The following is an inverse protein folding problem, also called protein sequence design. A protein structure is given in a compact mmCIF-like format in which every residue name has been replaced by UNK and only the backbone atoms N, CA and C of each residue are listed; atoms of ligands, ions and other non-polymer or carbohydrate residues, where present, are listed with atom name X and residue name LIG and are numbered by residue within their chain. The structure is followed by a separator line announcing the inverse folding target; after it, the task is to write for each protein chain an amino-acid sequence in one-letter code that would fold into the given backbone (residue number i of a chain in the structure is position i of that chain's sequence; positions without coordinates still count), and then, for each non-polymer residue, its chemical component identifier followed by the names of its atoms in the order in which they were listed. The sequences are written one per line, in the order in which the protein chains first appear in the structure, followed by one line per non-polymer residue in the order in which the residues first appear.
data_IF_435215112119
#
_entry.id   IF_435215112119
#
_cell.length_a   1.000
_cell.length_b   1.000
_cell.length_c   1.000
_cell.angle_alpha   90.00
_cell.angle_beta   90.00
_cell.angle_gamma   90.00
#
_symmetry.space_group_name_H-M   'P 1'
#
loop_
_entity.id
_entity.type
_entity.pdbx_description
1 polymer ?
#
# COMPACT_ATOMS: atom_id res chain seq x y z
N UNK A 1 8.62 24.18 18.82
CA UNK A 1 8.08 23.14 17.18
C UNK A 1 9.29 22.50 16.88
N UNK A 2 10.32 23.40 16.47
CA UNK A 2 11.42 23.16 15.86
C UNK A 2 12.55 21.74 16.31
N UNK A 3 12.37 22.06 17.69
CA UNK A 3 12.73 21.10 18.59
C UNK A 3 12.82 19.81 18.82
N UNK A 4 11.29 19.69 18.57
CA UNK A 4 10.65 17.96 18.57
C UNK A 4 10.50 17.40 17.81
N UNK A 5 10.75 18.33 16.58
CA UNK A 5 10.97 17.66 15.03
C UNK A 5 11.88 16.96 14.93
N UNK A 6 13.47 17.46 15.25
CA UNK A 6 14.94 17.11 15.90
C UNK A 6 14.88 15.68 16.09
N UNK A 7 14.28 15.74 17.62
CA UNK A 7 14.61 14.86 18.28
C UNK A 7 13.78 13.19 18.01
N UNK A 8 12.71 13.25 17.59
CA UNK A 8 11.70 12.08 16.75
C UNK A 8 12.09 11.56 15.77
N UNK A 9 12.74 11.94 15.13
CA UNK A 9 13.52 11.07 13.94
C UNK A 9 14.76 11.22 13.66
N UNK A 10 15.90 11.40 14.76
CA UNK A 10 16.95 11.47 14.83
C UNK A 10 17.57 9.68 14.88
N UNK A 11 17.91 9.36 13.32
CA UNK A 11 18.90 8.76 13.66
C UNK A 11 20.00 8.82 14.20
N UNK A 12 20.75 7.99 14.89
CA UNK A 12 22.11 7.78 15.99
C UNK A 12 23.16 8.19 14.87
N UNK A 13 23.83 9.78 14.65
CA UNK A 13 24.71 9.73 14.00
C UNK A 13 25.92 8.94 14.24
N UNK A 14 26.36 7.99 13.36
CA UNK A 14 27.58 7.13 13.30
C UNK A 14 28.38 7.42 12.28
N UNK A 15 29.73 7.30 13.36
CA UNK A 15 31.07 7.47 12.36
C UNK A 15 31.44 6.57 11.28
N UNK A 16 32.02 6.54 10.27
CA UNK A 16 32.60 5.13 9.81
C UNK A 16 33.59 4.38 10.69
N UNK A 17 34.15 4.72 11.54
CA UNK A 17 35.16 3.89 12.73
C UNK A 17 34.50 3.26 13.60
N UNK A 18 32.82 3.74 14.07
CA UNK A 18 32.45 2.50 15.03
C UNK A 18 31.43 1.34 14.59
N UNK A 19 31.30 1.59 13.24
CA UNK A 19 30.67 0.85 12.15
C UNK A 19 32.28 -0.60 11.37
N UNK A 20 32.83 0.27 11.50
CA UNK A 20 34.12 -0.85 11.58
C UNK A 20 34.54 -1.14 12.66
N UNK A 21 34.86 -0.99 13.54
CA UNK A 21 35.42 -1.18 14.99
C UNK A 21 34.20 -2.63 15.79
N UNK A 22 33.11 -2.41 15.49
CA UNK A 22 32.05 -2.95 15.50
C UNK A 22 32.24 -4.69 14.79
N UNK A 23 33.00 -4.31 13.70
CA UNK A 23 33.14 -5.47 12.36
C UNK A 23 34.57 -5.96 12.39
N UNK A 24 35.05 -5.08 13.66
CA UNK A 24 36.88 -5.64 14.31
C UNK A 24 37.73 -4.81 12.59
N UNK A 25 37.17 -4.30 11.89
CA UNK A 25 38.20 -3.39 10.98
C UNK A 25 38.52 -2.33 11.36
N UNK A 26 39.76 -2.48 10.67
CA UNK A 26 40.69 -0.77 11.15
C UNK A 26 40.55 0.14 9.90
N UNK A 27 41.09 1.30 10.44
CA UNK A 27 41.06 2.28 9.17
C UNK A 27 42.01 1.70 7.58
N UNK A 28 42.83 1.24 7.91
CA UNK A 28 44.09 0.43 7.48
C UNK A 28 43.08 -0.59 6.08
N UNK A 29 43.08 -1.34 6.98
CA UNK A 29 42.31 -2.95 6.41
C UNK A 29 40.99 -2.50 5.83
N UNK A 30 39.85 -1.59 6.15
CA UNK A 30 39.31 -0.87 4.86
C UNK A 30 39.90 0.00 3.80
N UNK A 31 40.38 0.49 4.21
CA UNK A 31 41.50 1.07 2.80
C UNK A 31 42.20 0.29 1.60
N UNK A 32 42.71 -1.10 2.21
CA UNK A 32 43.17 -1.83 1.71
C UNK A 32 42.06 -2.90 1.11
N UNK A 33 40.64 -3.20 1.79
CA UNK A 33 40.08 -3.80 0.82
C UNK A 33 38.89 -3.36 0.23
N UNK A 34 38.92 -2.35 0.44
CA UNK A 34 37.77 -0.87 0.07
C UNK A 34 38.36 -0.64 -1.28
N UNK A 35 39.66 -1.09 -1.68
CA UNK A 35 40.31 0.18 -2.47
C UNK A 35 40.61 2.09 -2.32
N UNK A 36 40.06 2.26 -1.59
CA UNK A 36 39.92 3.46 -1.00
C UNK A 36 40.72 3.98 -0.50
N UNK A 37 41.75 4.99 -1.09
CA UNK A 37 42.71 5.75 -0.60
C UNK A 37 42.78 5.77 0.73
N UNK A 38 43.87 5.73 1.89
CA UNK A 38 43.89 6.09 3.01
C UNK A 38 43.53 7.49 3.88
N UNK A 39 44.10 8.16 2.57
CA UNK A 39 43.67 9.61 3.35
C UNK A 39 42.11 10.15 2.92
N UNK A 40 41.12 9.20 2.19
CA UNK A 40 39.64 10.03 2.07
C UNK A 40 39.08 9.16 3.21
N UNK A 41 39.62 7.27 3.73
CA UNK A 41 39.02 6.47 4.74
C UNK A 41 39.30 7.46 6.24
N UNK A 42 40.62 8.08 6.32
CA UNK A 42 41.17 8.52 7.35
C UNK A 42 40.39 9.54 7.53
N UNK A 43 39.60 10.93 6.34
CA UNK A 43 38.47 12.01 6.40
C UNK A 43 37.22 11.77 7.09
N UNK A 44 36.81 10.61 6.57
CA UNK A 44 35.53 10.03 7.08
C UNK A 44 35.43 9.24 8.77
N UNK A 45 36.44 8.78 8.46
CA UNK A 45 36.89 7.84 9.74
C UNK A 45 36.35 8.47 11.16
N UNK A 46 35.89 9.30 11.44
CA UNK A 46 35.51 10.03 12.86
C UNK A 46 34.61 11.47 12.31
N UNK A 47 33.70 11.04 11.43
CA UNK A 47 32.81 12.23 11.12
C UNK A 47 31.84 11.55 11.00
N UNK A 48 31.12 12.34 11.97
CA UNK A 48 29.52 11.74 11.96
C UNK A 48 28.42 11.93 10.52
N UNK A 49 29.34 13.10 10.01
CA UNK A 49 27.96 13.12 9.12
C UNK A 49 29.22 12.68 7.34
N UNK A 50 29.72 11.54 7.24
CA UNK A 50 30.79 11.08 6.48
C UNK A 50 29.73 10.77 5.37
N UNK A 51 28.57 10.02 5.57
CA UNK A 51 27.75 9.75 4.26
C UNK A 51 27.33 10.56 3.42
N UNK A 52 27.29 12.06 4.03
CA UNK A 52 27.38 12.86 2.94
C UNK A 52 28.35 13.86 2.56
N UNK A 53 29.45 13.28 2.75
CA UNK A 53 30.84 13.80 1.72
C UNK A 53 31.48 12.38 1.32
N UNK A 54 30.24 11.71 1.24
CA UNK A 54 31.24 10.49 0.26
C UNK A 54 30.63 10.73 -1.24
N UNK A 55 31.43 10.05 -2.34
CA UNK A 55 30.61 9.93 -3.26
C UNK A 55 30.27 8.82 -3.31
N UNK A 56 29.24 8.63 -4.15
CA UNK A 56 28.44 7.41 -4.45
C UNK A 56 29.62 6.06 -4.25
N UNK A 57 30.50 6.31 -5.86
CA UNK A 57 31.36 5.40 -5.80
C UNK A 57 32.37 4.72 -4.11
N UNK A 58 32.59 5.88 -3.26
CA UNK A 58 33.19 5.47 -2.26
C UNK A 58 32.22 4.80 -1.18
N UNK A 59 31.35 5.69 -1.19
CA UNK A 59 30.04 4.93 -0.69
C UNK A 59 29.90 3.26 -0.86
N UNK A 60 29.65 3.11 -1.58
CA UNK A 60 29.22 1.90 -2.72
C UNK A 60 30.43 0.80 -2.54
N UNK A 61 31.80 1.03 -2.48
CA UNK A 61 33.28 0.54 -2.13
C UNK A 61 33.32 0.15 -0.48
N UNK A 62 32.93 1.05 0.47
CA UNK A 62 32.82 0.81 2.09
C UNK A 62 31.83 0.37 2.22
N UNK A 63 30.67 0.49 1.63
CA UNK A 63 29.33 -0.62 1.84
C UNK A 63 29.81 -2.40 1.56
N UNK A 64 30.69 -2.58 0.71
CA UNK A 64 31.33 -3.35 0.13
C UNK A 64 31.98 -4.43 1.27
N UNK A 65 32.40 -3.67 2.06
CA UNK A 65 33.74 -4.26 3.19
C UNK A 65 33.88 -4.46 4.39
N UNK A 66 32.42 -3.39 4.85
CA UNK A 66 32.57 -2.80 6.27
C UNK A 66 30.37 -3.43 6.10
N UNK A 67 30.62 -4.24 7.10
CA UNK A 67 28.88 -5.02 7.39
C UNK A 67 28.45 -4.13 8.52
N UNK A 68 27.57 -4.09 7.65
CA UNK A 68 26.09 -3.04 8.29
C UNK A 68 26.07 -1.50 7.98
N UNK A 69 27.08 -0.92 7.39
CA UNK A 69 27.13 0.57 6.35
C UNK A 69 25.65 0.22 5.45
N UNK A 70 25.50 -0.09 4.82
CA UNK A 70 24.15 -0.77 3.98
C UNK A 70 23.30 -0.18 4.67
N UNK A 71 22.64 -1.13 6.19
CA UNK A 71 21.50 -0.86 7.03
C UNK A 71 21.78 0.41 7.36
N UNK A 72 23.06 1.31 7.81
CA UNK A 72 23.39 2.48 8.65
C UNK A 72 22.81 3.58 7.32
N UNK A 73 23.24 3.12 6.48
CA UNK A 73 22.40 4.21 5.13
C UNK A 73 21.58 4.46 4.39
N UNK A 74 20.79 3.20 4.44
CA UNK A 74 19.39 2.99 3.88
C UNK A 74 18.58 3.35 5.58
N UNK A 75 18.87 3.19 6.61
CA UNK A 75 18.20 4.32 7.96
C UNK A 75 18.51 5.71 7.38
N UNK A 76 19.65 6.30 7.18
CA UNK A 76 19.55 7.99 7.24
C UNK A 76 18.60 8.11 6.17
N UNK A 77 18.96 7.36 4.52
CA UNK A 77 18.13 7.83 3.49
C UNK A 77 16.90 7.65 4.17
N UNK A 78 16.18 7.20 5.11
CA UNK A 78 14.84 6.84 5.43
C UNK A 78 14.59 8.19 6.08
N UNK A 79 15.09 8.55 6.87
CA UNK A 79 14.96 9.23 8.05
C UNK A 79 14.76 10.91 7.13
N UNK A 80 16.24 11.19 6.28
CA UNK A 80 16.08 12.23 5.20
C UNK A 80 14.78 12.11 4.68
N UNK A 81 13.97 11.33 4.04
CA UNK A 81 12.91 11.00 3.13
C UNK A 81 12.07 11.20 3.41
N UNK A 82 11.66 10.48 4.73
CA UNK A 82 10.44 10.73 5.42
C UNK A 82 10.55 12.43 6.24
N UNK A 83 11.69 13.08 6.64
CA UNK A 83 12.15 14.57 6.92
C UNK A 83 11.35 15.28 5.66
N UNK A 84 11.82 15.25 4.79
CA UNK A 84 11.55 16.07 3.46
C UNK A 84 10.24 15.97 3.04
N UNK A 85 9.70 14.46 3.02
CA UNK A 85 7.73 14.05 2.96
C UNK A 85 7.32 15.23 3.97
N UNK A 86 7.78 15.33 5.24
CA UNK A 86 6.89 15.65 6.42
C UNK A 86 7.14 17.42 6.07
N UNK A 87 8.37 18.10 5.80
CA UNK A 87 8.81 19.62 5.77
C UNK A 87 7.63 19.74 4.30
N UNK A 88 7.04 19.33 3.55
CA UNK A 88 6.93 18.85 2.36
C UNK A 88 5.01 19.21 2.43
N UNK A 89 4.49 18.44 3.48
CA UNK A 89 3.08 18.68 4.29
C UNK A 89 3.11 20.22 5.05
N UNK A 90 4.18 20.27 5.81
CA UNK A 90 4.12 21.47 6.58
C UNK A 90 4.61 23.01 5.92
N UNK A 91 4.71 22.71 4.38
CA UNK A 91 5.00 24.13 3.26
C UNK A 91 3.49 23.41 2.67
N UNK A 92 2.96 22.57 2.97
CA UNK A 92 0.90 22.73 1.92
C UNK A 92 -0.11 23.15 3.07
N UNK A 93 0.81 23.50 4.47
CA UNK A 93 -0.04 24.32 5.25
C UNK A 93 -0.46 22.88 5.93
N UNK A 94 -0.29 21.62 6.40
CA UNK A 94 -0.50 20.38 7.17
C UNK A 94 0.12 20.51 8.38
N UNK A 95 -0.25 20.60 9.84
CA UNK A 95 0.37 20.41 10.57
C UNK A 95 0.46 18.63 11.23
N UNK A 96 2.22 18.31 11.24
CA UNK A 96 1.95 16.79 11.70
C UNK A 96 2.83 16.43 12.87
N UNK A 97 1.83 15.20 13.68
CA UNK A 97 2.24 15.34 14.94
C UNK A 97 3.59 14.24 14.49
N UNK A 98 4.83 14.64 14.54
CA UNK A 98 6.46 13.95 14.55
C UNK A 98 6.62 12.94 15.49
N UNK A 99 5.72 12.63 16.50
CA UNK A 99 5.71 11.24 17.79
C UNK A 99 5.04 10.24 16.58
N UNK A 100 3.75 10.42 16.13
CA UNK A 100 3.38 9.62 15.66
C UNK A 100 3.68 9.41 14.52
N UNK A 101 4.26 10.31 13.57
CA UNK A 101 5.32 10.00 12.29
C UNK A 101 6.14 8.68 12.73
N UNK A 102 7.18 9.14 13.49
CA UNK A 102 8.31 8.37 14.23
C UNK A 102 7.74 7.21 14.48
N UNK A 103 6.28 6.70 15.55
CA UNK A 103 5.93 5.38 15.28
C UNK A 103 5.70 4.61 14.24
N UNK A 104 4.93 5.83 13.26
CA UNK A 104 4.73 5.07 12.03
C UNK A 104 5.77 4.60 11.01
N UNK A 105 6.88 5.44 10.91
CA UNK A 105 7.81 4.69 10.14
C UNK A 105 8.66 3.57 11.20
N UNK A 106 8.91 3.29 12.31
CA UNK A 106 8.90 2.20 12.64
C UNK A 106 8.63 0.97 12.54
N UNK A 107 6.81 0.99 12.60
CA UNK A 107 6.21 0.03 12.40
C UNK A 107 5.98 -0.60 10.98
N UNK A 108 6.14 0.86 9.80
CA UNK A 108 5.36 0.58 8.53
C UNK A 108 6.55 0.39 7.64
N UNK A 109 8.25 1.21 8.23
CA UNK A 109 9.13 1.69 7.04
C UNK A 109 8.84 2.97 6.34
N UNK A 110 9.67 3.57 6.05
CA UNK A 110 9.55 4.96 5.25
C UNK A 110 9.54 4.69 3.77
N UNK A 111 9.47 3.18 3.45
CA UNK A 111 8.88 2.79 1.80
C UNK A 111 7.30 3.32 1.91
N UNK A 112 6.52 3.21 2.92
CA UNK A 112 4.72 3.47 2.76
C UNK A 112 4.77 5.06 3.25
N UNK A 113 5.37 5.10 4.22
CA UNK A 113 5.66 5.91 4.96
C UNK A 113 5.62 7.77 4.13
N UNK A 114 6.50 7.74 3.38
CA UNK A 114 7.01 8.79 2.54
C UNK A 114 5.60 9.17 1.00
N UNK A 115 5.60 8.38 0.55
CA UNK A 115 4.42 8.26 -0.67
C UNK A 115 2.94 8.84 0.25
N UNK A 116 2.95 8.26 1.24
CA UNK A 116 1.55 8.38 2.25
C UNK A 116 1.84 10.47 2.16
N UNK A 117 2.94 10.65 3.37
CA UNK A 117 3.07 12.25 3.32
C UNK A 117 2.99 13.38 2.02
N UNK A 118 3.94 12.67 1.00
CA UNK A 118 3.58 13.20 -0.48
C UNK A 118 2.17 13.21 -0.67
N UNK A 119 1.51 12.56 -0.94
CA UNK A 119 0.05 12.70 -0.92
C UNK A 119 -0.56 13.24 -0.26
N UNK A 120 -0.62 13.27 1.57
CA UNK A 120 -0.81 14.68 1.65
C UNK A 120 -0.94 15.68 1.43
N UNK A 121 0.41 16.01 1.18
CA UNK A 121 0.82 17.68 0.76
C UNK A 121 0.30 17.66 -0.55
N UNK A 122 0.28 17.14 -0.99
CA UNK A 122 -0.37 17.40 -2.86
C UNK A 122 -2.05 17.41 -2.71
N UNK A 123 -2.77 16.53 -1.68
CA UNK A 123 -3.74 16.62 -1.51
C UNK A 123 -4.21 18.41 -1.02
N UNK A 124 -3.66 18.56 0.17
CA UNK A 124 -3.50 19.98 0.43
C UNK A 124 -3.62 21.09 -0.22
N UNK A 125 -2.35 21.45 -1.03
CA UNK A 125 -1.61 22.27 -1.88
C UNK A 125 -2.11 22.25 -3.37
N UNK A 126 -2.18 21.14 -3.92
CA UNK A 126 -2.47 20.84 -5.29
C UNK A 126 -2.70 19.63 -5.67
N UNK A 127 -4.47 20.00 -6.05
CA UNK A 127 -5.43 18.85 -6.31
C UNK A 127 -4.88 17.72 -7.65
N UNK A 128 -3.73 18.58 -9.14
CA UNK A 128 -3.61 18.29 -9.58
C UNK A 128 -2.76 16.81 -10.03
N UNK A 129 -1.79 16.95 -8.92
CA UNK A 129 -0.83 15.64 -9.01
C UNK A 129 -1.52 14.68 -7.64
N UNK A 130 -2.16 15.37 -7.21
CA UNK A 130 -2.43 14.38 -6.33
C UNK A 130 -3.06 12.55 -6.54
N UNK A 131 -3.89 12.19 -7.12
CA UNK A 131 -4.12 11.31 -7.71
C UNK A 131 -2.78 10.73 -7.81
N UNK A 132 -1.90 11.25 -8.75
CA UNK A 132 -0.55 10.78 -9.26
C UNK A 132 -0.09 10.13 -7.84
N UNK A 133 0.04 10.68 -7.05
CA UNK A 133 0.69 10.90 -5.50
C UNK A 133 0.17 9.97 -4.81
N UNK A 134 -1.05 9.64 -4.68
CA UNK A 134 -1.84 8.84 -3.56
C UNK A 134 -1.33 7.44 -4.50
N UNK A 135 -1.36 6.95 -6.23
CA UNK A 135 -1.59 5.89 -7.08
C UNK A 135 0.18 5.28 -6.27
N UNK A 136 0.80 5.87 -5.73
CA UNK A 136 1.59 5.40 -4.95
C UNK A 136 2.06 4.72 -4.03
N UNK A 137 0.67 5.10 -2.97
CA UNK A 137 0.49 3.89 -1.73
C UNK A 137 -0.52 2.81 -2.27
N UNK A 138 -0.57 2.25 -3.20
CA UNK A 138 -1.24 1.00 -3.93
C UNK A 138 -0.40 -0.44 -3.18
N UNK A 139 -0.95 -0.83 -2.67
CA UNK A 139 -0.37 -2.04 -1.71
C UNK A 139 -0.24 -2.01 -0.42
N UNK A 140 0.06 -3.21 -0.13
CA UNK A 140 0.01 -3.38 1.88
C UNK A 140 0.83 -2.72 2.48
N UNK A 141 2.16 -2.58 1.82
CA UNK A 141 3.26 -1.73 2.67
C UNK A 141 2.79 0.11 2.40
N UNK A 142 2.02 0.14 1.97
CA UNK A 142 1.45 1.90 2.26
C UNK A 142 0.22 2.12 2.92
N UNK A 143 -0.88 0.94 2.68
CA UNK A 143 -2.11 1.11 3.39
C UNK A 143 -2.63 2.11 4.23
N UNK A 144 -1.40 1.58 5.29
CA UNK A 144 -1.40 2.02 6.99
C UNK A 144 -1.11 3.55 6.98
N UNK A 145 -0.18 3.55 6.30
CA UNK A 145 0.70 4.94 6.36
C UNK A 145 -0.67 5.99 5.55
N UNK A 146 -1.20 5.64 3.96
CA UNK A 146 -2.37 5.90 3.47
C UNK A 146 -3.46 6.30 4.11
N UNK A 147 -3.64 5.80 5.54
CA UNK A 147 -4.89 5.58 6.10
C UNK A 147 -4.12 6.73 7.10
N UNK A 148 -3.43 6.69 7.69
CA UNK A 148 -2.70 7.85 8.77
C UNK A 148 -3.17 9.45 8.20
N UNK A 149 -2.86 9.97 7.46
CA UNK A 149 -3.13 10.92 6.58
C UNK A 149 -4.40 11.62 6.45
N UNK A 150 -5.68 10.61 6.67
CA UNK A 150 -6.91 10.91 6.47
C UNK A 150 -7.38 11.03 8.02
N UNK A 151 -6.91 10.85 9.10
CA UNK A 151 -7.54 10.39 10.09
C UNK A 151 -6.61 11.23 11.18
N UNK A 152 -7.63 11.80 12.40
CA UNK A 152 -7.14 12.49 13.50
C UNK A 152 -5.97 11.88 14.61
N UNK A 153 -4.43 12.37 15.27
CA UNK A 153 -4.42 11.53 15.97
C UNK A 153 -4.78 11.26 16.92
N UNK A 154 -6.31 11.03 17.70
CA UNK A 154 -7.35 10.39 18.78
C UNK A 154 -7.61 9.16 17.64
N UNK A 155 -7.25 9.22 16.89
CA UNK A 155 -7.51 7.84 16.35
C UNK A 155 -6.84 6.70 15.33
N UNK A 156 -5.00 7.64 15.54
CA UNK A 156 -3.77 6.69 14.69
C UNK A 156 -3.42 7.44 13.35
N UNK A 157 -3.95 9.05 13.09
CA UNK A 157 -3.50 9.47 12.37
C UNK A 157 -2.01 10.30 12.62
N UNK A 158 -1.59 10.99 12.06
CA UNK A 158 -0.02 11.53 11.57
C UNK A 158 -0.19 13.10 11.58
N UNK A 159 -1.62 13.37 10.98
CA UNK A 159 -2.12 15.29 10.65
C UNK A 159 -2.96 15.71 11.66
N UNK A 160 -2.42 16.72 12.71
CA UNK A 160 -3.33 17.06 13.48
C UNK A 160 -4.97 17.38 12.86
N UNK A 161 -5.13 18.23 11.91
CA UNK A 161 -6.51 18.42 11.11
C UNK A 161 -6.17 17.76 10.16
N UNK A 162 -6.85 16.43 9.58
CA UNK A 162 -6.84 16.16 7.89
C UNK A 162 -7.69 16.75 7.20
N UNK A 163 -8.71 17.82 7.43
CA UNK A 163 -9.67 18.79 6.99
C UNK A 163 -9.30 19.21 5.30
N UNK A 164 -8.12 19.48 4.81
CA UNK A 164 -7.64 20.08 3.57
C UNK A 164 -7.02 18.90 3.01
N UNK A 165 -6.58 17.53 3.75
CA UNK A 165 -6.22 16.58 2.91
C UNK A 165 -8.05 16.01 2.52
N UNK A 166 -8.81 15.44 3.35
CA UNK A 166 -10.01 15.37 3.33
C UNK A 166 -10.76 16.08 1.98
N UNK A 167 -10.30 17.83 1.93
CA UNK A 167 -10.98 18.68 0.83
C UNK A 167 -10.60 18.64 -0.59
N UNK A 168 -9.29 18.07 -0.47
CA UNK A 168 -8.62 17.70 -1.27
C UNK A 168 -8.76 16.46 -1.88
N UNK A 169 -9.13 15.45 -1.07
CA UNK A 169 -9.64 13.82 -1.63
C UNK A 169 -11.11 13.88 -2.50
N UNK A 170 -11.93 15.53 -1.85
CA UNK A 170 -13.03 15.20 -2.52
C UNK A 170 -13.07 15.93 -3.93
N UNK A 171 -12.37 16.95 -3.90
CA UNK A 171 -11.98 17.61 -5.62
C UNK A 171 -11.39 16.43 -6.35
N UNK A 172 -10.97 15.69 -6.03
CA UNK A 172 -10.22 14.71 -6.96
C UNK A 172 -10.92 13.97 -7.34
N UNK A 173 -11.74 13.34 -6.55
CA UNK A 173 -12.97 12.31 -6.72
C UNK A 173 -14.25 13.04 -7.37
N UNK A 174 -14.42 14.25 -7.05
CA UNK A 174 -15.53 14.78 -7.49
C UNK A 174 -14.85 15.12 -9.37
N UNK A 175 -13.53 15.21 -9.86
CA UNK A 175 -13.22 15.34 -11.13
C UNK A 175 -13.82 14.95 -12.11
N UNK A 176 -13.46 15.12 -13.33
CA UNK A 176 -13.60 14.26 -14.53
C UNK A 176 -13.04 13.06 -15.02
N UNK A 177 -13.69 12.02 -15.80
CA UNK A 177 -13.47 10.59 -15.58
C UNK A 177 -11.56 10.42 -16.20
N UNK A 178 -10.99 9.23 -15.37
CA UNK A 178 -9.59 9.32 -15.83
C UNK A 178 -9.58 8.01 -16.46
N UNK A 179 -8.43 8.02 -17.55
CA UNK A 179 -8.44 7.08 -18.75
C UNK A 179 -6.72 6.36 -17.68
N UNK A 180 -5.87 7.03 -17.11
CA UNK A 180 -4.68 6.65 -16.70
C UNK A 180 -4.92 5.63 -15.40
N UNK A 181 -4.42 4.55 -15.68
CA UNK A 181 -3.98 3.74 -14.65
C UNK A 181 -3.91 4.44 -13.08
N UNK A 182 -2.81 4.89 -13.07
CA UNK A 182 -2.41 5.84 -11.61
C UNK A 182 -3.39 6.66 -11.24
N UNK A 183 -3.77 7.41 -12.42
CA UNK A 183 -5.20 8.46 -11.50
C UNK A 183 -6.26 7.51 -11.51
N UNK A 184 -6.61 6.75 -12.13
CA UNK A 184 -7.63 5.26 -11.51
C UNK A 184 -7.50 5.32 -10.13
N UNK A 185 -6.47 4.88 -9.99
CA UNK A 185 -5.96 4.29 -8.53
C UNK A 185 -5.87 5.12 -7.60
N UNK A 186 -5.05 6.29 -7.88
CA UNK A 186 -5.24 7.08 -7.00
C UNK A 186 -6.78 7.57 -6.55
N UNK A 187 -7.36 7.98 -7.30
CA UNK A 187 -8.77 8.63 -7.18
C UNK A 187 -9.72 7.38 -6.02
N UNK A 188 -9.76 6.05 -6.69
CA UNK A 188 -9.96 5.22 -5.55
C UNK A 188 -9.46 4.97 -4.61
N UNK A 189 -8.17 5.40 -4.77
CA UNK A 189 -7.99 5.57 -3.03
C UNK A 189 -8.57 6.57 -2.07
N UNK A 190 -8.39 7.51 -2.91
CA UNK A 190 -9.06 9.06 -2.38
C UNK A 190 -10.13 8.53 -1.13
N UNK A 191 -11.12 7.79 -3.02
CA UNK A 191 -12.43 7.40 -2.60
C UNK A 191 -12.79 6.47 -1.20
N UNK A 192 -12.01 5.39 -1.26
CA UNK A 192 -12.09 4.35 -0.28
C UNK A 192 -11.39 4.93 1.09
N UNK A 193 -10.53 6.18 1.34
CA UNK A 193 -10.54 6.58 2.40
C UNK A 193 -11.46 7.47 2.71
N UNK A 194 -12.31 8.34 2.18
CA UNK A 194 -13.18 9.08 2.36
C UNK A 194 -14.54 8.18 2.78
N UNK A 195 -14.91 7.36 2.13
CA UNK A 195 -15.82 6.15 2.71
C UNK A 195 -15.12 5.99 4.29
N UNK A 196 -13.83 5.41 3.80
CA UNK A 196 -13.53 4.51 4.98
C UNK A 196 -13.71 5.08 6.72
N UNK A 197 -12.98 6.54 6.58
CA UNK A 197 -12.51 7.07 7.69
C UNK A 197 -13.79 8.71 7.56
N UNK A 198 -14.29 9.06 6.94
CA UNK A 198 -15.17 10.21 6.95
C UNK A 198 -16.53 10.27 6.19
N UNK A 199 -16.81 9.13 6.24
CA UNK A 199 -18.28 8.30 6.36
C UNK A 199 -18.80 9.02 4.85
N UNK A 200 -18.07 9.48 4.06
CA UNK A 200 -18.51 9.68 2.26
C UNK A 200 -19.45 9.30 1.93
N UNK A 201 -20.86 9.35 1.94
CA UNK A 201 -21.80 8.36 0.94
C UNK A 201 -21.36 8.96 -0.36
N UNK A 202 -20.99 7.72 -0.97
CA UNK A 202 -21.09 8.17 -2.44
C UNK A 202 -22.38 7.51 -2.80
N UNK A 203 -22.81 8.12 -3.92
CA UNK A 203 -24.63 8.11 -4.42
C UNK A 203 -24.12 6.85 -5.55
N UNK A 204 -25.21 6.20 -5.37
CA UNK A 204 -25.26 4.85 -6.36
C UNK A 204 -25.06 5.02 -8.14
N UNK A 205 -23.67 4.69 -8.87
CA UNK A 205 -24.36 4.77 -9.86
C UNK A 205 -25.60 4.42 -10.45
N UNK A 206 -25.74 5.39 -11.19
CA UNK A 206 -27.41 5.82 -12.21
C UNK A 206 -26.87 4.65 -12.69
N UNK A 207 -28.22 3.49 -13.18
CA UNK A 207 -28.00 2.63 -14.24
C UNK A 207 -27.40 2.84 -15.22
N UNK A 208 -26.32 2.86 -16.17
CA UNK A 208 -26.00 3.26 -17.56
C UNK A 208 -27.14 2.19 -18.92
N UNK A 209 -27.66 2.51 -19.53
CA UNK A 209 -28.44 1.30 -20.19
C UNK A 209 -26.49 0.78 -21.13
N UNK A 210 -25.46 1.61 -21.41
CA UNK A 210 -24.30 1.56 -21.80
C UNK A 210 -23.16 0.43 -21.16
N UNK A 211 -23.58 0.13 -20.28
CA UNK A 211 -22.35 -0.50 -18.75
C UNK A 211 -21.65 0.15 -18.38
N UNK A 212 -20.87 -0.26 -17.29
CA UNK A 212 -19.73 0.61 -16.22
C UNK A 212 -18.57 0.77 -16.80
N UNK A 213 -18.25 2.14 -17.43
CA UNK A 213 -17.01 2.43 -17.13
C UNK A 213 -15.80 1.92 -16.42
N UNK A 214 -14.66 1.19 -16.88
CA UNK A 214 -13.73 0.62 -15.88
C UNK A 214 -13.30 1.59 -15.16
N UNK A 215 -13.00 2.48 -14.85
CA UNK A 215 -12.45 3.70 -14.24
C UNK A 215 -13.84 4.25 -12.89
N UNK A 216 -14.91 4.10 -13.03
CA UNK A 216 -16.07 3.92 -12.72
C UNK A 216 -16.17 2.26 -11.86
N UNK A 217 -16.14 1.26 -12.41
CA UNK A 217 -15.99 0.43 -11.61
C UNK A 217 -14.93 -0.07 -10.75
N UNK A 218 -13.68 0.54 -11.18
CA UNK A 218 -12.99 0.43 -9.88
C UNK A 218 -13.13 1.38 -8.51
N UNK A 219 -13.57 2.63 -9.09
CA UNK A 219 -14.10 3.82 -8.06
C UNK A 219 -15.48 3.44 -7.16
N UNK A 220 -16.24 2.59 -8.15
CA UNK A 220 -17.07 1.95 -7.32
C UNK A 220 -17.25 0.90 -6.33
N UNK A 221 -15.96 -0.14 -6.52
CA UNK A 221 -15.76 -1.13 -5.77
C UNK A 221 -14.47 -0.50 -4.50
N UNK A 222 -14.25 0.73 -5.05
CA UNK A 222 -13.22 1.41 -3.54
C UNK A 222 -14.09 2.04 -3.02
N UNK A 223 -15.04 2.48 -2.99
CA UNK A 223 -16.04 3.45 -2.12
C UNK A 223 -16.87 1.82 -1.42
N UNK A 224 -17.47 1.23 -1.91
CA UNK A 224 -17.96 0.20 -1.00
C UNK A 224 -17.65 -0.95 0.04
N UNK A 225 -16.04 -1.22 -0.77
CA UNK A 225 -14.77 -1.73 0.15
C UNK A 225 -14.10 -0.84 1.31
N UNK A 226 -14.72 0.58 1.18
CA UNK A 226 -14.55 1.27 2.32
C UNK A 226 -15.36 1.42 3.43
N UNK A 227 -16.75 1.43 2.86
CA UNK A 227 -17.70 1.38 4.14
C UNK A 227 -18.18 -0.15 4.84
N UNK A 228 -17.58 -1.44 3.85
CA UNK A 228 -17.70 -2.55 4.56
C UNK A 228 -16.10 -2.51 5.66
N UNK A 229 -15.25 -2.00 5.42
CA UNK A 229 -13.98 -2.18 6.33
C UNK A 229 -14.13 -1.12 7.14
N UNK A 230 -15.12 -0.03 7.03
CA UNK A 230 -15.71 0.72 8.30
C UNK A 230 -16.81 0.28 9.09
N UNK A 231 -17.37 -1.54 8.17
CA UNK A 231 -18.23 -2.15 9.40
C UNK A 231 -19.47 -2.19 8.62
N UNK A 232 -19.97 -1.34 7.39
CA UNK A 232 -21.51 -1.13 6.67
C UNK A 232 -22.03 -2.50 6.51
N UNK A 233 -22.57 -3.19 6.60
CA UNK A 233 -22.84 -4.80 6.21
C UNK A 233 -24.55 -4.33 5.06
N UNK A 234 -24.81 -3.38 4.93
CA UNK A 234 -26.06 -2.98 3.68
C UNK A 234 -25.55 -2.64 2.47
N UNK A 235 -24.35 -2.14 2.84
CA UNK A 235 -23.20 -1.79 1.20
C UNK A 235 -23.15 -3.58 0.83
N UNK A 236 -22.90 -4.16 1.32
CA UNK A 236 -22.31 -5.58 0.66
C UNK A 236 -23.44 -6.03 0.21
N UNK A 237 -25.06 -6.02 0.73
CA UNK A 237 -26.34 -6.90 -0.30
C UNK A 237 -26.26 -5.95 -1.27
N UNK A 238 -26.32 -4.68 -1.54
CA UNK A 238 -26.04 -3.68 -2.53
C UNK A 238 -25.11 -3.67 -3.41
N UNK A 239 -24.00 -3.94 -3.17
CA UNK A 239 -23.03 -3.99 -3.75
C UNK A 239 -23.06 -5.39 -4.62
N UNK A 240 -23.02 -6.58 -4.27
CA UNK A 240 -23.24 -7.90 -4.59
C UNK A 240 -24.41 -8.34 -5.22
N UNK A 241 -25.53 -7.15 -5.60
CA UNK A 241 -26.53 -7.32 -6.54
C UNK A 241 -26.50 -6.65 -8.13
N UNK A 242 -25.02 -5.57 -7.54
CA UNK A 242 -24.63 -5.06 -8.92
C UNK A 242 -23.35 -5.94 -9.37
N UNK A 243 -22.24 -6.08 -8.63
CA UNK A 243 -21.52 -7.35 -8.94
C UNK A 243 -21.94 -8.60 -10.01
N UNK A 244 -22.76 -9.34 -9.53
CA UNK A 244 -23.05 -10.31 -10.01
C UNK A 244 -24.18 -10.30 -11.87
N UNK A 245 -24.12 -8.65 -11.63
CA UNK A 245 -24.96 -8.03 -13.52
C UNK A 245 -23.29 -7.19 -14.33
N UNK A 246 -22.95 -7.04 -13.78
CA UNK A 246 -21.97 -6.31 -14.41
C UNK A 246 -20.45 -6.65 -14.13
N UNK A 247 -19.67 -6.95 -15.67
CA UNK A 247 -18.80 -7.62 -15.96
C UNK A 247 -17.94 -6.68 -15.70
N UNK A 248 -17.57 -5.58 -15.69
CA UNK A 248 -16.85 -4.01 -15.78
C UNK A 248 -16.23 -4.18 -13.77
N UNK A 249 -17.64 -4.49 -13.26
CA UNK A 249 -16.98 -4.51 -11.75
C UNK A 249 -16.58 -5.88 -11.11
N UNK A 250 -16.71 -7.06 -11.96
CA UNK A 250 -15.87 -8.29 -11.37
C UNK A 250 -14.78 -8.20 -11.98
N UNK A 251 -14.32 -7.51 -13.23
CA UNK A 251 -12.38 -7.59 -13.31
C UNK A 251 -12.09 -6.46 -12.76
N UNK A 252 -12.90 -5.09 -12.39
CA UNK A 252 -12.23 -4.46 -11.32
C UNK A 252 -11.77 -5.30 -9.95
N UNK A 253 -12.69 -5.84 -9.43
CA UNK A 253 -12.65 -6.94 -8.23
C UNK A 253 -10.78 -7.78 -8.16
N UNK A 254 -10.97 -8.63 -9.48
CA UNK A 254 -9.84 -9.14 -9.51
C UNK A 254 -8.60 -8.67 -9.67
N UNK A 255 -8.74 -7.50 -10.47
CA UNK A 255 -7.47 -6.54 -10.98
C UNK A 255 -6.87 -5.33 -9.85
N UNK A 256 -8.29 -5.09 -8.58
CA UNK A 256 -7.68 -4.55 -7.86
C UNK A 256 -7.20 -5.22 -6.54
N UNK A 257 -7.38 -6.31 -6.47
CA UNK A 257 -6.91 -7.19 -5.86
C UNK A 257 -5.47 -7.88 -5.74
N UNK A 258 -5.45 -7.94 -7.17
CA UNK A 258 -3.85 -8.61 -8.35
C UNK A 258 -3.04 -7.64 -8.24
N UNK A 259 -3.58 -6.59 -8.53
CA UNK A 259 -2.39 -5.30 -8.17
C UNK A 259 -2.09 -4.73 -7.08
N UNK A 260 -2.89 -4.59 -6.12
CA UNK A 260 -2.93 -4.42 -5.08
C UNK A 260 -1.73 -4.97 -4.13
N UNK A 261 -1.75 -6.66 -4.43
CA UNK A 261 -0.89 -7.62 -3.76
C UNK A 261 0.42 -7.60 -4.56
N UNK A 262 0.53 -6.50 -5.62
CA UNK A 262 1.96 -6.55 -7.03
C UNK A 262 1.92 -8.26 -7.85
N UNK A 263 0.94 -9.05 -8.03
CA UNK A 263 0.56 -10.04 -8.64
C UNK A 263 1.02 -9.89 -10.10
N UNK A 264 0.16 -8.24 -10.54
CA UNK A 264 -0.14 -7.97 -11.97
C UNK A 264 0.17 -6.55 -11.60
N UNK A 265 1.03 -5.93 -12.82
CA UNK A 265 1.07 -4.67 -13.12
C UNK A 265 0.03 -3.85 -13.25
N UNK A 266 0.00 -2.32 -12.88
CA UNK A 266 -1.01 -1.60 -12.81
C UNK A 266 -1.33 -0.97 -14.53
N UNK A 267 -1.96 -1.76 -15.23
CA UNK A 267 -2.24 -1.49 -16.24
C UNK A 267 -3.75 -1.58 -16.68
N UNK A 268 -4.78 -0.47 -17.04
CA UNK A 268 -5.54 -0.63 -17.80
C UNK A 268 -5.69 -0.97 -18.94
N UNK A 269 -6.12 -2.52 -18.93
CA UNK A 269 -6.03 -3.11 -20.16
C UNK A 269 -6.97 -4.23 -19.68
N UNK A 270 -8.65 -4.14 -20.72
CA UNK A 270 -9.87 -4.93 -20.43
C UNK A 270 -9.38 -6.78 -20.24
N UNK A 271 -10.99 -7.14 -19.77
CA UNK A 271 -10.81 -8.81 -19.07
C UNK A 271 -9.26 -9.54 -19.58
N UNK A 272 -8.87 -9.94 -18.38
CA UNK A 272 -7.68 -10.54 -18.44
C UNK A 272 -8.04 -12.07 -17.96
N UNK A 273 -7.28 -12.85 -19.36
CA UNK A 273 -7.28 -14.35 -18.46
C UNK A 273 -6.14 -14.30 -17.83
N UNK A 274 -5.92 -15.06 -17.04
CA UNK A 274 -5.03 -15.40 -16.09
C UNK A 274 -4.31 -16.65 -16.02
N UNK A 275 -3.15 -16.96 -16.57
CA UNK A 275 -2.21 -18.09 -16.08
C UNK A 275 -2.81 -18.82 -14.44
N UNK A 276 -2.77 -19.96 -14.37
CA UNK A 276 -2.98 -20.62 -13.23
C UNK A 276 -1.99 -20.32 -12.13
N UNK A 277 -2.01 -20.05 -11.31
CA UNK A 277 -1.25 -19.99 -10.04
C UNK A 277 -0.79 -18.04 -10.28
N UNK A 278 -1.24 -17.67 -10.41
CA UNK A 278 -0.58 -16.29 -10.90
C UNK A 278 -0.59 -15.33 -9.79
N UNK A 279 -2.09 -15.56 -9.03
CA UNK A 279 -2.53 -15.02 -7.58
C UNK A 279 -1.77 -15.18 -6.56
N UNK A 280 -0.97 -15.45 -6.58
CA UNK A 280 -0.13 -15.94 -4.92
C UNK A 280 -0.14 -14.92 -3.82
N UNK A 281 0.53 -13.69 -3.95
CA UNK A 281 0.16 -12.34 -3.35
C UNK A 281 -1.21 -12.36 -2.75
N UNK A 282 -2.42 -12.24 -4.08
CA UNK A 282 -3.66 -11.87 -3.87
C UNK A 282 -4.03 -12.98 -2.81
N UNK A 283 -3.84 -14.20 -3.04
CA UNK A 283 -4.38 -15.22 -1.88
C UNK A 283 -3.71 -15.31 -0.64
N UNK A 284 -2.51 -15.27 -0.41
CA UNK A 284 -1.66 -14.98 1.03
C UNK A 284 -2.68 -13.77 1.39
N UNK A 285 -2.66 -12.60 1.07
CA UNK A 285 -3.45 -11.42 1.76
C UNK A 285 -4.64 -11.48 1.86
N UNK A 286 -5.96 -12.09 1.04
CA UNK A 286 -7.14 -12.65 1.22
C UNK A 286 -7.31 -13.21 2.47
N UNK A 287 -6.05 -14.49 2.09
CA UNK A 287 -6.48 -15.01 3.94
C UNK A 287 -6.25 -14.92 4.95
N UNK A 288 -4.77 -14.06 5.02
CA UNK A 288 -4.83 -13.02 6.29
C UNK A 288 -5.73 -12.27 6.19
N UNK A 289 -6.66 -11.17 5.66
CA UNK A 289 -7.69 -10.56 5.79
C UNK A 289 -9.19 -11.04 6.09
N UNK A 290 -9.41 -12.44 6.04
CA UNK A 290 -10.07 -13.37 6.63
C UNK A 290 -10.43 -13.27 8.02
N UNK A 291 -8.91 -13.27 8.71
CA UNK A 291 -9.12 -13.31 10.27
C UNK A 291 -8.72 -11.99 11.02
N UNK A 292 -8.38 -10.76 10.24
CA UNK A 292 -8.13 -9.32 10.77
C UNK A 292 -9.22 -8.57 10.43
N UNK A 293 -10.19 -8.61 9.92
CA UNK A 293 -11.13 -7.70 9.28
C UNK A 293 -12.51 -7.94 9.74
N UNK A 294 -13.29 -6.66 9.31
CA UNK A 294 -14.72 -6.66 10.55
C UNK A 294 -15.63 -7.46 9.39
N UNK A 295 -16.88 -7.75 10.32
CA UNK A 295 -17.68 -8.78 9.79
C UNK A 295 -18.14 -8.78 8.30
N UNK A 296 -18.99 -7.63 8.23
CA UNK A 296 -18.85 -7.19 6.89
C UNK A 296 -17.79 -7.27 5.66
N UNK A 297 -16.73 -7.00 5.72
CA UNK A 297 -15.41 -7.14 4.72
C UNK A 297 -15.52 -8.57 4.78
N UNK A 298 -15.26 -9.58 5.71
CA UNK A 298 -15.11 -11.20 5.96
C UNK A 298 -16.23 -11.49 5.51
N UNK A 299 -17.64 -11.33 4.99
CA UNK A 299 -18.93 -11.78 4.39
C UNK A 299 -18.19 -11.34 3.02
N UNK A 300 -17.83 -9.84 2.74
CA UNK A 300 -17.55 -9.65 1.03
C UNK A 300 -16.52 -10.39 0.67
N UNK A 301 -15.71 -10.68 1.20
CA UNK A 301 -14.56 -11.84 0.44
C UNK A 301 -14.69 -12.95 0.28
N UNK A 302 -15.81 -13.67 1.42
CA UNK A 302 -16.40 -14.76 1.01
C UNK A 302 -17.44 -14.74 0.05
N UNK A 303 -18.69 -14.16 -0.48
CA UNK A 303 -19.29 -14.00 -1.05
C UNK A 303 -18.69 -13.70 -2.82
N UNK A 304 -18.26 -12.58 -2.50
CA UNK A 304 -17.99 -11.46 -3.81
C UNK A 304 -16.67 -11.61 -4.09
N UNK A 305 -15.68 -11.50 -3.09
CA UNK A 305 -13.86 -11.77 -3.95
C UNK A 305 -13.52 -13.23 -4.04
N UNK A 306 -13.69 -13.92 -3.27
CA UNK A 306 -12.91 -15.37 -3.31
C UNK A 306 -14.15 -15.86 -4.26
N UNK A 307 -14.83 -15.98 -4.90
CA UNK A 307 -15.56 -16.82 -5.76
C UNK A 307 -15.59 -16.19 -7.64
N UNK A 308 -14.82 -14.88 -7.52
CA UNK A 308 -14.12 -14.10 -8.81
C UNK A 308 -13.00 -14.65 -9.12
N UNK A 309 -11.85 -14.70 -7.48
CA UNK A 309 -10.60 -15.13 -7.79
C UNK A 309 -10.20 -16.25 -8.31
N UNK A 310 -11.08 -17.73 -7.69
CA UNK A 310 -10.94 -18.82 -8.13
C UNK A 310 -11.50 -18.92 -9.70
N UNK A 311 -12.71 -18.19 -9.70
CA UNK A 311 -12.91 -18.58 -11.28
C UNK A 311 -11.46 -17.46 -12.48
N UNK A 312 -11.46 -16.54 -11.50
CA UNK A 312 -9.87 -16.12 -12.76
C UNK A 312 -8.58 -16.79 -12.67
N UNK A 313 -8.24 -17.55 -11.34
CA UNK A 313 -7.04 -18.02 -11.21
C UNK A 313 -8.16 -19.68 -10.24
N UNK A 314 -7.81 -20.62 -10.84
CA UNK A 314 -8.01 -22.18 -10.49
C UNK A 314 -7.60 -22.55 -9.21
N UNK A 315 -6.76 -22.24 -9.17
CA UNK A 315 -5.37 -23.02 -8.09
C UNK A 315 -5.12 -21.52 -7.21
N UNK A 316 -6.10 -20.67 -7.13
CA UNK A 316 -6.04 -19.50 -6.56
C UNK A 316 -4.71 -19.18 -5.83
N UNK A 317 -3.84 -18.84 -6.86
CA UNK A 317 -2.28 -18.72 -6.73
C UNK A 317 -1.35 -19.88 -5.86
N UNK A 318 -1.66 -20.99 -5.97
CA UNK A 318 -1.54 -22.55 -5.40
C UNK A 318 -1.57 -22.64 -4.11
N UNK A 319 -2.70 -21.56 -3.64
CA UNK A 319 -3.45 -21.98 -2.09
C UNK A 319 -4.61 -22.66 -1.91
N UNK A 320 -4.90 -23.48 -3.08
CA UNK A 320 -6.31 -23.91 -3.13
C UNK A 320 -6.68 -25.06 -1.87
N UNK A 321 -5.60 -25.42 -1.28
CA UNK A 321 -6.01 -26.37 -0.66
C UNK A 321 -5.74 -25.57 1.11
N UNK A 322 -5.14 -24.58 1.12
CA UNK A 322 -5.20 -24.03 2.69
C UNK A 322 -6.80 -23.33 2.00
N UNK A 323 -7.24 -22.76 0.99
CA UNK A 323 -8.39 -21.95 1.25
C UNK A 323 -9.31 -23.27 1.57
N UNK A 324 -9.01 -24.27 1.02
CA UNK A 324 -10.23 -25.32 1.70
C UNK A 324 -10.21 -25.51 2.89
N UNK A 325 -9.14 -25.92 3.95
CA UNK A 325 -8.94 -26.01 4.75
C UNK A 325 -9.56 -24.62 5.81
N UNK A 326 -9.37 -23.45 5.47
CA UNK A 326 -9.96 -22.04 6.07
C UNK A 326 -11.45 -22.21 5.33
N UNK A 327 -11.62 -22.26 4.71
CA UNK A 327 -13.38 -22.68 4.34
C UNK A 327 -14.10 -23.48 4.94
N UNK A 328 -13.61 -24.66 5.36
CA UNK A 328 -14.01 -25.70 5.61
C UNK A 328 -14.17 -25.95 7.57
N UNK A 329 -13.51 -25.11 8.07
CA UNK A 329 -13.29 -24.63 9.62
C UNK A 329 -14.68 -23.77 9.97
N UNK A 330 -15.25 -22.90 8.41
CA UNK A 330 -15.77 -21.86 8.71
C UNK A 330 -17.72 -22.21 8.43
N UNK A 331 -17.63 -23.44 7.42
CA UNK A 331 -18.71 -23.70 6.54
C UNK A 331 -20.11 -24.12 7.49
N UNK A 332 -19.96 -24.45 8.41
CA UNK A 332 -21.03 -24.54 9.47
C UNK A 332 -21.29 -23.39 10.56
N UNK A 333 -20.45 -22.42 11.02
CA UNK A 333 -20.36 -21.15 11.41
C UNK A 333 -20.90 -19.88 10.75
N UNK A 334 -20.39 -20.06 9.44
CA UNK A 334 -20.81 -18.87 8.41
C UNK A 334 -21.10 -19.28 7.28
N UNK A 335 -22.68 -18.75 7.19
CA UNK A 335 -23.19 -19.41 6.02
C UNK A 335 -22.14 -18.84 4.42
N UNK A 336 -21.54 -17.60 4.44
CA UNK A 336 -21.21 -17.30 3.54
C UNK A 336 -19.75 -18.16 3.22
N UNK A 337 -19.67 -18.53 3.73
CA UNK A 337 -18.40 -19.80 3.30
C UNK A 337 -18.42 -20.81 2.70
N UNK A 338 -19.96 -21.32 2.70
CA UNK A 338 -20.85 -22.21 1.77
C UNK A 338 -20.50 -21.63 0.16
N UNK A 339 -20.63 -20.60 0.30
CA UNK A 339 -20.84 -19.68 -1.00
C UNK A 339 -19.50 -19.72 -1.60
N UNK A 340 -18.08 -19.38 -1.10
CA UNK A 340 -16.93 -19.66 -1.36
C UNK A 340 -16.02 -21.32 -1.59
N UNK A 341 -16.68 -22.05 -0.69
CA UNK A 341 -16.82 -23.37 -1.10
C UNK A 341 -17.54 -24.14 -2.39
N UNK A 342 -18.71 -23.44 -2.41
CA UNK A 342 -19.24 -23.75 -3.64
C UNK A 342 -18.76 -23.28 -5.13
N UNK A 343 -17.88 -22.57 -5.37
CA UNK A 343 -17.36 -21.72 -6.35
C UNK A 343 -15.98 -22.69 -6.42
N UNK A 344 -15.37 -23.23 -5.33
CA UNK A 344 -14.30 -24.02 -5.74
C UNK A 344 -14.05 -24.89 -5.81
N UNK A 345 -15.57 -25.95 -5.93
CA UNK A 345 -15.80 -27.09 -6.46
C UNK A 345 -16.76 -26.98 -7.57
N UNK A 346 -16.93 -25.64 -7.94
CA UNK A 346 -17.77 -25.26 -9.19
C UNK A 346 -16.11 -24.80 -10.53
N UNK A 347 -15.55 -24.25 -9.75
CA UNK A 347 -14.45 -23.77 -10.83
C UNK A 347 -12.97 -24.62 -10.40
N UNK A 348 -12.07 -25.34 -9.58
CA UNK A 348 -11.13 -26.10 -9.37
C UNK A 348 -10.70 -27.23 -9.98
N UNK A 349 -12.15 -28.07 -10.24
CA UNK A 349 -12.62 -29.40 -10.53
C UNK A 349 -12.20 -29.31 -12.11
N UNK A 350 -12.24 -28.44 -12.91
CA UNK A 350 -12.23 -28.48 -13.97
C UNK A 350 -10.80 -29.02 -14.97
N UNK A 351 -11.20 -30.38 -15.51
CA UNK A 351 -9.78 -30.64 -16.27
C UNK A 351 -9.27 -29.49 -17.32
N UNK A 352 -8.10 -29.17 -17.25
CA UNK A 352 -7.62 -28.55 -18.24
C UNK A 352 -8.07 -28.76 -19.84
N UNK A 353 -8.92 -27.86 -20.15
CA UNK A 353 -9.57 -28.34 -21.87
C UNK A 353 -8.49 -28.62 -22.51
N UNK A 354 -8.10 -30.04 -23.03
CA UNK A 354 -7.00 -30.41 -23.98
C UNK A 354 -6.92 -29.28 -25.36
N UNK A 355 -5.74 -28.75 -25.58
CA UNK A 355 -6.30 -27.74 -26.63
C UNK A 355 -5.50 -28.29 -27.72
N UNK A 356 -6.87 -28.52 -28.57
CA UNK A 356 -6.83 -28.96 -30.22
C UNK A 356 -5.99 -28.57 -31.20
#
# INVERSE_FOLDING_TARGET
MAQHRDDALTSPLRTLGELAEKAGLAATDIAVLSGVSRSSVSRLWSDPRWLDKASGSIAQALSAVVPGIRDYATLVADTVATRRAGEACEAAGLELDWSLLADLVDEDGAVGVVPALFGAAALAGNAETAAHALSRCWGAAADRACDAIFRPPSSGGVVADPGAVVDGARRIVAGAPADGAREVIGRGMALHRLTRNCGHDRREPEQSSSGFPLSEAFRYRGAATGRMIAGDSDVLRRYRAVLVREAALQWAEVWSLATYSRDLAPRISGPMKLKPGRLRGTAEQVLADLDATTPAYQEYLLTCAIPLLVQADPRFGNQDQQLVAVLSDRVDSVPAARTAMAALRRYAHRPPARER
#
